data_IF_317714777275
#
_entry.id   IF_317714777275
#
_cell.length_a   1.000
_cell.length_b   1.000
_cell.length_c   1.000
_cell.angle_alpha   90.00
_cell.angle_beta   90.00
_cell.angle_gamma   90.00
#
_symmetry.space_group_name_H-M   'P 1'
#
loop_
_entity.id
_entity.type
_entity.pdbx_description
1 polymer ?
#
# COMPACT_ATOMS: atom_id res chain seq x y z
N UNK A 1 -2.25 14.25 -15.60
CA UNK A 1 -1.75 13.55 -14.48
C UNK A 1 -2.04 12.46 -14.70
N UNK A 2 -0.95 11.21 -14.97
CA UNK A 2 -1.30 9.84 -15.26
C UNK A 2 -0.47 8.79 -14.46
N UNK A 3 0.03 9.49 -13.08
CA UNK A 3 -0.29 8.53 -11.76
C UNK A 3 1.50 7.94 -12.13
N UNK A 4 1.80 7.74 -13.43
CA UNK A 4 3.26 7.28 -13.55
C UNK A 4 4.58 7.92 -13.26
N UNK A 5 5.41 7.07 -12.20
CA UNK A 5 7.01 8.09 -12.37
C UNK A 5 7.32 8.54 -13.34
N UNK A 6 7.84 10.00 -13.38
CA UNK A 6 8.57 10.37 -13.38
C UNK A 6 9.60 9.67 -14.61
N UNK A 7 9.89 9.17 -15.87
CA UNK A 7 11.00 8.98 -16.41
C UNK A 7 12.60 9.06 -16.10
N UNK A 8 13.15 9.72 -15.34
CA UNK A 8 14.10 10.66 -14.66
C UNK A 8 14.07 9.99 -13.48
N UNK A 9 12.94 9.42 -12.89
CA UNK A 9 12.74 8.89 -11.49
C UNK A 9 13.11 7.50 -11.29
N UNK A 10 12.76 6.64 -12.76
CA UNK A 10 12.86 5.16 -12.97
C UNK A 10 13.85 4.84 -13.24
N UNK A 11 14.57 5.77 -14.25
CA UNK A 11 16.17 5.54 -14.22
C UNK A 11 16.78 6.03 -12.71
N UNK A 12 16.66 6.89 -12.01
CA UNK A 12 17.81 6.87 -10.72
C UNK A 12 17.50 6.25 -10.15
N UNK A 13 15.72 4.86 -9.80
CA UNK A 13 15.89 3.82 -9.07
C UNK A 13 16.85 2.94 -9.21
N UNK A 14 16.76 2.89 -11.06
CA UNK A 14 18.10 1.65 -12.07
C UNK A 14 19.04 1.38 -10.79
N UNK A 15 19.52 3.34 -10.70
CA UNK A 15 21.24 3.47 -10.58
C UNK A 15 21.44 2.89 -9.08
N UNK A 16 20.35 2.75 -8.10
CA UNK A 16 20.20 2.13 -7.01
C UNK A 16 20.19 0.66 -6.73
N UNK A 17 20.50 0.08 -8.13
CA UNK A 17 20.55 -1.47 -7.68
C UNK A 17 21.28 -2.42 -6.56
N UNK A 18 22.57 -1.29 -6.29
CA UNK A 18 23.60 -1.62 -4.41
C UNK A 18 22.26 -1.58 -3.85
N UNK A 19 21.65 -0.83 -3.92
CA UNK A 19 20.97 -0.56 -2.46
C UNK A 19 19.52 -2.01 -2.26
N UNK A 20 19.09 -2.15 -3.56
CA UNK A 20 17.89 -3.26 -4.20
C UNK A 20 18.94 -4.77 -3.82
N UNK A 21 19.85 -4.73 -3.88
CA UNK A 21 20.32 -5.97 -4.01
C UNK A 21 21.06 -6.62 -2.33
N UNK A 22 21.03 -5.67 -1.24
CA UNK A 22 21.14 -5.36 -0.34
C UNK A 22 20.39 -5.69 0.83
N UNK A 23 18.84 -5.48 0.37
CA UNK A 23 17.76 -4.97 0.97
C UNK A 23 16.94 -6.37 1.27
N UNK A 24 16.62 -6.88 1.95
CA UNK A 24 15.59 -8.03 2.52
C UNK A 24 14.31 -7.60 2.09
N UNK A 25 13.55 -6.44 2.21
CA UNK A 25 12.59 -6.03 1.60
C UNK A 25 11.84 -4.32 1.37
N UNK A 26 11.27 -4.26 0.69
CA UNK A 26 10.85 -2.19 0.05
C UNK A 26 9.67 -2.45 0.84
N UNK A 27 9.94 -0.87 1.49
CA UNK A 27 8.95 -0.13 2.07
C UNK A 27 7.98 1.18 1.45
N UNK A 28 7.54 0.90 0.33
CA UNK A 28 7.23 2.31 -0.25
C UNK A 28 6.22 2.72 0.56
N UNK A 29 6.43 4.11 0.95
CA UNK A 29 5.36 5.07 1.62
C UNK A 29 3.97 5.45 0.35
N UNK A 30 3.02 4.96 0.77
CA UNK A 30 2.05 5.09 0.03
C UNK A 30 0.99 6.02 0.02
N UNK A 31 1.25 7.31 1.28
CA UNK A 31 0.63 8.32 1.96
C UNK A 31 -0.54 9.19 1.33
N UNK A 32 -1.65 8.96 1.27
CA UNK A 32 -2.71 9.95 0.64
C UNK A 32 -2.89 11.14 1.28
N UNK A 33 -2.83 12.67 0.51
CA UNK A 33 -3.28 13.50 0.85
C UNK A 33 -4.56 13.96 0.84
N UNK A 34 -5.23 14.64 1.60
CA UNK A 34 -6.68 14.49 1.83
C UNK A 34 -7.19 15.36 0.43
N UNK A 35 -6.15 16.54 -0.72
CA UNK A 35 -6.30 16.90 -1.86
C UNK A 35 -6.51 15.57 -2.63
N UNK A 36 -6.20 14.28 -2.86
CA UNK A 36 -6.81 13.45 -3.52
C UNK A 36 -7.45 12.76 -3.06
N UNK A 37 -8.30 13.00 -2.15
CA UNK A 37 -9.34 12.03 -1.76
C UNK A 37 -10.67 12.04 -2.33
N UNK A 38 -10.91 10.60 -2.49
CA UNK A 38 -12.00 9.99 -3.60
C UNK A 38 -12.15 10.17 -4.94
N UNK A 39 -10.78 10.29 -5.52
CA UNK A 39 -10.34 11.03 -6.35
C UNK A 39 -9.57 9.85 -7.59
N UNK A 40 -9.81 9.92 -8.76
CA UNK A 40 -9.02 8.92 -9.83
C UNK A 40 -7.32 9.40 -9.76
N UNK A 41 -7.22 10.33 -9.45
CA UNK A 41 -5.63 10.51 -9.12
C UNK A 41 -4.74 10.05 -7.59
N UNK A 42 -6.03 9.95 -6.75
CA UNK A 42 -5.43 9.23 -5.49
C UNK A 42 -5.41 7.79 -5.56
N UNK A 43 -6.32 7.18 -6.80
CA UNK A 43 -5.74 5.76 -7.22
C UNK A 43 -5.01 5.37 -8.10
N UNK A 44 -4.26 6.50 -9.03
CA UNK A 44 -3.18 6.13 -9.65
C UNK A 44 -2.02 6.42 -9.33
N UNK A 45 -2.11 7.68 -8.28
CA UNK A 45 -1.36 7.61 -7.03
C UNK A 45 -0.43 7.00 -6.88
N UNK A 46 -1.23 6.01 -5.82
CA UNK A 46 -1.27 5.21 -5.07
C UNK A 46 -0.47 3.71 -6.21
N UNK A 47 -1.17 3.22 -6.98
CA UNK A 47 -0.86 2.60 -8.19
C UNK A 47 0.39 2.68 -8.69
N UNK A 48 0.76 3.96 -9.10
CA UNK A 48 2.19 3.91 -9.81
C UNK A 48 3.10 3.53 -8.66
N UNK A 49 3.02 4.36 -7.43
CA UNK A 49 4.18 3.85 -6.11
C UNK A 49 4.33 2.29 -6.17
N UNK A 50 3.14 1.77 -5.91
CA UNK A 50 3.15 0.11 -6.03
C UNK A 50 3.68 -0.37 -7.07
N UNK A 51 3.12 0.18 -8.44
CA UNK A 51 4.09 -0.40 -9.44
C UNK A 51 5.69 -0.49 -10.05
N UNK A 52 5.84 0.99 -9.51
CA UNK A 52 7.58 0.89 -9.10
C UNK A 52 7.94 -0.15 -8.36
N UNK A 53 7.83 0.26 -7.12
CA UNK A 53 7.84 -1.17 -5.47
C UNK A 53 8.53 -1.89 -6.29
N UNK A 54 6.94 -2.43 -6.78
CA UNK A 54 7.03 -4.31 -7.83
C UNK A 54 7.80 -4.13 -8.93
N UNK A 55 8.49 -3.20 -8.98
CA UNK A 55 9.34 -3.14 -10.61
C UNK A 55 10.79 -3.54 -9.84
N UNK A 56 11.17 -2.48 -8.89
CA UNK A 56 12.68 -2.27 -8.21
C UNK A 56 12.73 -3.64 -7.70
N UNK A 57 11.68 -4.45 -7.08
CA UNK A 57 12.06 -5.63 -6.39
C UNK A 57 12.42 -6.72 -7.15
N UNK A 58 12.32 -6.77 -8.26
CA UNK A 58 12.54 -7.71 -9.28
C UNK A 58 13.85 -7.46 -10.10
N UNK A 59 14.64 -6.43 -9.70
CA UNK A 59 15.62 -6.22 -9.86
C UNK A 59 16.72 -6.53 -9.70
N UNK A 60 16.79 -6.80 -8.41
CA UNK A 60 17.99 -8.11 -7.58
C UNK A 60 18.00 -9.29 -8.15
N UNK A 61 19.50 -9.13 -9.15
CA UNK A 61 19.71 -11.01 -9.12
C UNK A 61 19.13 -12.14 -8.53
N UNK A 62 18.44 -12.28 -8.10
CA UNK A 62 17.75 -13.21 -6.88
C UNK A 62 16.66 -14.60 -7.46
N UNK A 63 16.89 -15.27 -6.62
CA UNK A 63 15.77 -16.14 -7.33
C UNK A 63 14.37 -15.97 -7.01
N UNK A 64 13.89 -15.10 -5.94
CA UNK A 64 12.67 -13.97 -6.06
C UNK A 64 12.88 -12.64 -5.67
N UNK A 65 11.76 -12.25 -6.20
CA UNK A 65 11.34 -10.95 -5.89
C UNK A 65 11.08 -10.66 -4.13
N UNK A 66 12.20 -9.19 -4.22
CA UNK A 66 12.37 -8.79 -2.82
C UNK A 66 10.44 -8.60 -2.29
N UNK A 67 10.18 -9.17 -1.05
CA UNK A 67 8.60 -8.36 -0.24
C UNK A 67 8.95 -7.14 -0.37
N UNK A 68 7.67 -6.89 -0.33
CA UNK A 68 6.81 -5.55 -0.47
C UNK A 68 5.86 -5.10 0.14
N UNK A 69 6.37 -4.39 0.88
CA UNK A 69 5.21 -4.36 2.57
C UNK A 69 5.09 -2.32 2.44
N UNK A 70 3.86 -1.69 1.53
CA UNK A 70 3.62 -1.05 1.53
C UNK A 70 3.13 0.24 3.10
N UNK A 71 3.73 1.29 3.14
CA UNK A 71 3.36 1.91 4.19
C UNK A 71 2.32 2.81 3.95
N UNK A 72 1.17 2.82 4.93
CA UNK A 72 0.10 3.40 4.92
C UNK A 72 -0.30 4.08 5.90
N UNK A 73 -1.18 5.14 5.62
CA UNK A 73 -2.00 5.99 7.12
C UNK A 73 -3.30 5.68 7.25
N UNK A 74 -4.26 5.28 8.01
CA UNK A 74 -5.36 5.13 8.45
C UNK A 74 -6.14 6.26 8.15
N UNK A 75 -5.21 7.57 8.51
CA UNK A 75 -5.78 8.91 8.00
C UNK A 75 -4.75 9.83 7.26
N UNK A 76 -5.66 10.51 6.15
CA UNK A 76 -4.85 11.92 5.17
C UNK A 76 -3.90 12.06 5.97
N UNK A 77 -3.04 12.20 5.33
CA UNK A 77 -1.18 13.06 5.40
C UNK A 77 -1.71 14.17 6.09
N UNK A 78 -0.97 14.31 7.29
CA UNK A 78 -0.63 15.54 8.27
C UNK A 78 -2.30 15.51 9.02
N UNK A 79 -3.12 14.41 8.87
CA UNK A 79 -4.51 15.24 9.08
C UNK A 79 -5.00 13.80 10.32
N UNK A 80 -5.97 14.16 11.20
CA UNK A 80 -7.20 13.10 11.76
C UNK A 80 -8.13 12.98 10.63
N UNK A 81 -8.71 13.16 9.99
CA UNK A 81 -9.11 12.65 8.64
C UNK A 81 -9.46 11.51 8.48
N UNK A 82 -9.95 10.46 8.56
CA UNK A 82 -10.28 9.35 8.67
C UNK A 82 -10.63 8.66 6.76
N UNK A 83 -9.17 7.99 6.16
CA UNK A 83 -9.56 7.47 5.20
C UNK A 83 -11.39 7.09 4.50
N UNK A 84 -12.15 7.56 3.49
CA UNK A 84 -12.74 7.24 2.99
C UNK A 84 -12.93 5.41 3.08
N UNK A 85 -14.01 5.38 2.49
CA UNK A 85 -14.18 3.64 2.20
C UNK A 85 -13.59 3.61 0.54
N UNK A 86 -13.40 4.21 -0.16
CA UNK A 86 -13.23 4.58 -1.69
C UNK A 86 -11.57 4.71 -1.37
N UNK A 87 -10.88 5.31 -0.45
CA UNK A 87 -9.37 5.45 -0.41
C UNK A 87 -8.78 3.90 0.38
N UNK A 88 -9.53 3.61 1.30
CA UNK A 88 -9.31 2.22 1.27
C UNK A 88 -9.06 1.40 0.53
N UNK A 89 -9.93 1.42 -0.49
CA UNK A 89 -9.91 0.52 -1.91
C UNK A 89 -8.30 1.08 -2.86
N UNK A 90 -7.98 2.05 -2.62
CA UNK A 90 -7.54 2.50 -3.76
C UNK A 90 -5.92 2.71 -2.78
N UNK A 91 -6.20 2.77 -1.41
CA UNK A 91 -4.81 2.21 -1.05
C UNK A 91 -4.49 0.50 -0.70
N UNK A 92 -5.20 0.13 0.36
CA UNK A 92 -4.69 -1.04 1.18
C UNK A 92 -5.53 -2.39 0.03
N UNK A 93 -6.94 -1.91 -0.71
CA UNK A 93 -7.16 -2.73 -1.61
C UNK A 93 -6.22 -3.25 -2.73
N UNK A 94 -6.16 -2.03 -3.39
CA UNK A 94 -5.18 -1.62 -4.21
C UNK A 94 -3.32 -2.26 -4.13
N UNK A 95 -2.84 -1.87 -3.17
CA UNK A 95 -1.38 -3.10 -2.09
C UNK A 95 -1.65 -4.19 -2.51
N UNK A 96 -2.86 -5.03 -2.13
CA UNK A 96 -3.45 -6.64 -1.73
C UNK A 96 -3.74 -6.79 -3.33
N UNK A 97 -4.07 -6.08 -4.67
CA UNK A 97 -4.59 -6.35 -5.77
C UNK A 97 -3.56 -6.32 -6.25
N UNK A 98 -2.44 -5.34 -6.55
CA UNK A 98 -0.87 -5.64 -7.11
C UNK A 98 0.20 -6.70 -6.75
N UNK A 99 -0.47 -7.50 -5.52
CA UNK A 99 0.29 -8.75 -5.00
C UNK A 99 1.66 -8.30 -4.17
N UNK A 100 1.26 -7.29 -3.29
CA UNK A 100 2.05 -6.77 -2.10
C UNK A 100 1.84 -7.80 -0.98
N UNK A 101 3.14 -7.83 -0.30
CA UNK A 101 3.58 -8.87 0.82
C UNK A 101 2.93 -8.89 2.04
N UNK A 102 2.07 -7.34 1.94
CA UNK A 102 1.66 -6.80 3.21
C UNK A 102 1.41 -5.33 3.03
N UNK A 103 0.83 -4.36 3.98
CA UNK A 103 1.06 -3.67 4.22
C UNK A 103 1.36 -2.93 6.10
N UNK A 104 1.86 -1.76 6.34
CA UNK A 104 2.20 -1.40 7.24
C UNK A 104 1.06 -0.36 7.73
N UNK A 105 0.22 -0.19 8.58
CA UNK A 105 -0.13 0.79 9.17
C UNK A 105 0.36 1.56 9.91
N UNK A 106 0.68 2.94 9.93
CA UNK A 106 1.67 3.64 10.43
C UNK A 106 0.67 4.97 11.07
N UNK A 107 0.79 5.25 12.13
CA UNK A 107 0.44 6.42 12.88
C UNK A 107 1.85 7.53 14.06
N UNK A 108 1.62 8.80 13.98
CA UNK A 108 2.07 9.38 14.51
C UNK A 108 1.74 9.56 16.03
N UNK A 109 2.40 10.62 16.77
CA UNK A 109 2.62 11.07 18.18
C UNK A 109 0.85 11.40 18.66
N UNK A 110 0.10 12.10 17.47
CA UNK A 110 -1.10 12.64 17.44
C UNK A 110 -2.46 11.78 17.38
N UNK A 111 -2.00 10.45 16.86
CA UNK A 111 -3.07 9.69 17.38
C UNK A 111 -3.56 9.22 18.67
N UNK A 112 -2.24 9.27 19.53
CA UNK A 112 -2.52 8.99 21.30
C UNK A 112 -2.42 9.97 21.73
N UNK A 113 -2.42 11.21 21.50
CA UNK A 113 -1.76 12.67 22.18
C UNK A 113 -3.24 13.14 23.69
N UNK A 114 -4.65 12.58 23.45
CA UNK A 114 -5.58 12.42 24.33
C UNK A 114 -6.35 11.74 23.83
N UNK A 115 -7.58 12.00 24.49
CA UNK A 115 -8.51 10.48 24.88
C UNK A 115 -9.40 10.50 23.87
N UNK A 116 -9.69 12.26 23.31
CA UNK A 116 -11.01 12.42 22.22
C UNK A 116 -9.94 11.47 20.70
N UNK A 117 -8.57 11.40 20.25
CA UNK A 117 -7.80 11.42 19.35
C UNK A 117 -7.81 9.91 19.35
N UNK A 118 -7.71 9.53 20.96
CA UNK A 118 -7.91 7.63 20.92
C UNK A 118 -9.07 7.15 20.55
N UNK A 119 -9.90 8.09 20.89
CA UNK A 119 -11.85 7.24 20.91
C UNK A 119 -11.61 7.61 19.93
N UNK A 120 -11.72 8.67 18.77
CA UNK A 120 -11.54 8.45 17.50
C UNK A 120 -11.11 7.38 16.65
N UNK A 121 -10.11 6.61 16.92
CA UNK A 121 -8.79 5.93 16.26
C UNK A 121 -9.68 4.88 16.64
N UNK A 122 -10.14 4.52 18.00
CA UNK A 122 -10.71 3.46 18.20
C UNK A 122 -12.15 3.12 17.22
N UNK A 123 -12.88 3.90 17.65
CA UNK A 123 -14.31 4.29 16.73
C UNK A 123 -13.66 3.92 15.40
N UNK A 124 -12.52 4.33 14.68
CA UNK A 124 -12.67 4.11 13.51
C UNK A 124 -12.55 3.06 12.75
N UNK A 125 -11.52 2.18 13.89
CA UNK A 125 -10.55 1.09 13.59
C UNK A 125 -11.82 -0.40 13.54
N UNK A 126 -12.85 0.14 15.01
CA UNK A 126 -13.51 -0.77 14.85
C UNK A 126 -14.88 -0.89 13.62
N UNK A 127 -14.66 0.57 13.43
CA UNK A 127 -15.74 0.71 12.34
C UNK A 127 -15.46 0.49 10.81
N UNK A 128 -15.02 1.40 10.41
CA UNK A 128 -14.48 1.08 8.54
C UNK A 128 -13.27 0.48 8.71
N UNK A 129 -12.34 0.81 9.16
CA UNK A 129 -10.79 0.15 8.98
C UNK A 129 -10.85 -1.33 9.42
N UNK A 130 -11.19 -1.35 10.19
CA UNK A 130 -10.63 -3.08 10.80
C UNK A 130 -11.65 -4.17 9.76
N UNK A 131 -12.83 -4.35 9.84
CA UNK A 131 -13.94 -4.80 8.71
C UNK A 131 -13.23 -5.13 7.35
N UNK A 132 -12.48 -3.72 7.00
CA UNK A 132 -12.28 -3.55 5.51
C UNK A 132 -10.69 -4.87 5.41
N UNK A 133 -9.75 -4.12 6.73
CA UNK A 133 -8.83 -5.10 6.45
C UNK A 133 -9.05 -6.38 6.58
N UNK A 134 -9.89 -7.07 7.70
CA UNK A 134 -10.47 -8.04 7.33
C UNK A 134 -10.63 -9.05 6.51
N UNK A 135 -11.71 -7.97 5.56
CA UNK A 135 -12.15 -8.46 4.20
C UNK A 135 -11.32 -8.38 3.36
N UNK A 136 -10.33 -7.72 3.07
CA UNK A 136 -9.37 -7.64 1.72
C UNK A 136 -7.86 -8.87 2.65
N UNK A 137 -8.16 -9.02 3.68
CA UNK A 137 -7.07 -10.24 3.87
C UNK A 137 -7.26 -11.23 3.54
N UNK A 138 -8.93 -11.60 4.44
CA UNK A 138 -9.56 -13.04 3.61
C UNK A 138 -9.79 -13.11 1.90
N UNK A 139 -9.63 -12.24 1.40
CA UNK A 139 -10.31 -12.24 -0.22
C UNK A 139 -8.77 -12.22 -1.01
N UNK A 140 -7.66 -11.72 0.04
CA UNK A 140 -6.40 -12.01 -0.62
C UNK A 140 -6.07 -13.84 -0.28
N UNK A 141 -6.44 -13.90 0.98
CA UNK A 141 -6.04 -15.59 1.38
C UNK A 141 -6.94 -16.98 0.28
N UNK A 142 -8.21 -16.26 0.39
CA UNK A 142 -8.91 -17.37 -0.52
C UNK A 142 -8.69 -17.16 -2.20
N UNK A 143 -8.08 -16.40 -2.85
CA UNK A 143 -7.72 -16.17 -4.16
C UNK A 143 -6.20 -16.65 -4.07
N UNK A 144 -5.37 -16.52 -2.75
CA UNK A 144 -3.84 -17.32 -3.49
C UNK A 144 -4.44 -19.35 -3.00
N UNK A 145 -5.84 -19.71 -2.08
CA UNK A 145 -6.26 -20.83 -1.94
C UNK A 145 -6.79 -21.27 -3.28
N UNK A 146 -7.73 -20.70 -4.05
CA UNK A 146 -8.40 -21.23 -4.89
C UNK A 146 -7.57 -20.93 -6.21
N UNK A 147 -7.11 -20.09 -6.73
CA UNK A 147 -6.74 -19.43 -7.72
C UNK A 147 -4.73 -19.68 -7.82
N UNK A 148 -4.19 -19.80 -6.80
CA UNK A 148 -2.83 -20.20 -6.77
C UNK A 148 -2.58 -21.40 -6.01
N UNK A 149 -3.95 -22.19 -5.86
CA UNK A 149 -3.27 -23.41 -5.02
C UNK A 149 -2.53 -23.21 -3.81
N UNK A 150 -2.99 -22.07 -3.05
CA UNK A 150 -2.26 -22.01 -1.92
C UNK A 150 -0.22 -21.65 -2.08
N UNK A 151 0.29 -21.60 -3.49
CA UNK A 151 1.53 -21.60 -3.44
C UNK A 151 1.94 -20.20 -4.61
N UNK A 152 1.25 -19.20 -3.56
CA UNK A 152 1.48 -18.03 -4.58
C UNK A 152 0.72 -16.54 -4.87
N UNK A 153 0.35 -15.53 -4.76
CA UNK A 153 -0.13 -14.45 -4.59
C UNK A 153 -0.90 -14.23 -5.40
N UNK A 154 -2.04 -14.00 -6.00
CA UNK A 154 -2.73 -12.84 -7.28
C UNK A 154 -2.61 -11.30 -7.46
N UNK A 155 -2.26 -11.42 -8.06
CA UNK A 155 -2.08 -10.09 -8.86
C UNK A 155 -2.72 -10.04 -10.20
N UNK A 156 -3.18 -9.09 -9.91
CA UNK A 156 -4.32 -7.97 -11.04
C UNK A 156 -3.31 -7.97 -12.08
N UNK A 157 -4.03 -8.93 -13.31
CA UNK A 157 -3.33 -8.77 -14.63
C UNK A 157 -3.35 -7.21 -15.30
N UNK A 158 -4.17 -6.39 -15.41
CA UNK A 158 -4.17 -5.31 -15.80
C UNK A 158 -4.60 -4.44 -14.76
N UNK A 159 -3.46 -3.69 -14.31
CA UNK A 159 -3.68 -2.44 -13.46
C UNK A 159 -4.19 -1.26 -13.87
#
# INVERSE_FOLDING_TARGET
YTGHCPPLEVQRNNKLLWLWEQSKALYPSIYMEEVLRDSPQGERFVGAKLSEALRVAELPSARHSLPVFAYARPFYTYTLKELSQADLVHTIGQAAAAGAHGIVLWGDVEYSRNRSNCQKIRDYLLGALGPYVVNVTLAAQLCSRHVCHGHGRCRRRRP
#
